data_IF_309373194207
#
_entry.id   IF_309373194207
#
_cell.length_a   1.000
_cell.length_b   1.000
_cell.length_c   1.000
_cell.angle_alpha   90.00
_cell.angle_beta   90.00
_cell.angle_gamma   90.00
#
_symmetry.space_group_name_H-M   'P 1'
#
loop_
_entity.id
_entity.type
_entity.pdbx_description
1 polymer ?
#
# COMPACT_ATOMS: atom_id res chain seq x y z
N UNK A 1 -12.71 17.59 3.58
CA UNK A 1 -13.49 16.81 4.10
C UNK A 1 -13.11 16.85 5.56
N UNK A 2 -14.16 16.91 6.49
CA UNK A 2 -13.91 17.09 7.80
C UNK A 2 -13.66 16.03 8.72
N UNK A 3 -13.10 15.63 9.79
CA UNK A 3 -12.82 14.62 10.84
C UNK A 3 -14.22 13.88 11.27
N UNK A 4 -15.18 14.84 11.14
CA UNK A 4 -16.50 14.38 11.57
C UNK A 4 -17.22 13.15 10.23
N UNK A 5 -17.11 14.00 8.82
CA UNK A 5 -17.28 13.65 7.69
C UNK A 5 -16.86 12.14 7.49
N UNK A 6 -15.26 11.91 7.58
CA UNK A 6 -14.84 10.83 7.86
C UNK A 6 -15.30 9.71 8.88
N UNK A 7 -15.64 10.00 9.52
CA UNK A 7 -16.14 9.28 10.96
C UNK A 7 -17.72 8.76 10.57
N UNK A 8 -18.15 9.73 10.42
CA UNK A 8 -19.66 9.30 9.74
C UNK A 8 -19.54 8.10 8.16
N UNK A 9 -18.78 8.19 7.41
CA UNK A 9 -18.86 7.73 6.05
C UNK A 9 -18.28 5.98 6.79
N UNK A 10 -17.26 5.92 7.44
CA UNK A 10 -16.54 5.03 8.39
C UNK A 10 -17.45 3.93 8.97
N UNK A 11 -18.97 4.87 9.76
CA UNK A 11 -19.52 4.15 10.61
C UNK A 11 -21.05 3.38 9.58
N UNK A 12 -21.06 4.64 8.39
CA UNK A 12 -22.21 4.48 7.27
C UNK A 12 -21.84 3.10 6.74
N UNK A 13 -20.61 2.83 6.06
CA UNK A 13 -19.83 1.71 5.42
C UNK A 13 -20.16 0.08 6.21
N UNK A 14 -19.32 0.50 7.85
CA UNK A 14 -19.77 -0.71 8.42
C UNK A 14 -21.00 -1.35 8.63
N UNK A 15 -22.09 -0.09 9.01
CA UNK A 15 -23.33 -0.45 9.22
C UNK A 15 -23.71 -1.42 7.77
N UNK A 16 -23.69 -0.58 6.57
CA UNK A 16 -24.13 -1.57 5.15
C UNK A 16 -23.34 -2.89 5.05
N UNK A 17 -21.82 -2.84 5.61
CA UNK A 17 -21.36 -4.62 5.33
C UNK A 17 -22.02 -4.78 6.83
N UNK A 18 -22.46 -4.82 7.72
CA UNK A 18 -22.97 -5.75 8.82
C UNK A 18 -24.68 -5.79 8.07
N UNK A 19 -24.97 -5.42 7.47
CA UNK A 19 -26.72 -6.02 6.81
C UNK A 19 -26.29 -6.35 6.00
N UNK A 20 -25.18 -6.86 5.02
CA UNK A 20 -24.88 -8.09 4.36
C UNK A 20 -24.32 -8.92 4.81
N UNK A 21 -24.02 -9.11 6.40
CA UNK A 21 -23.97 -10.30 7.06
C UNK A 21 -22.08 -10.55 6.52
N UNK A 22 -21.34 -9.44 6.47
CA UNK A 22 -20.49 -9.61 6.87
C UNK A 22 -19.87 -9.35 8.35
N UNK A 23 -19.00 -10.09 8.80
CA UNK A 23 -18.78 -10.36 9.94
C UNK A 23 -17.62 -9.24 11.00
N UNK A 24 -17.89 -7.91 10.57
CA UNK A 24 -16.82 -7.47 11.37
C UNK A 24 -16.70 -6.96 12.39
N UNK A 25 -15.48 -6.98 12.79
CA UNK A 25 -15.37 -6.87 14.20
C UNK A 25 -16.05 -5.84 15.05
N UNK A 26 -16.11 -5.83 16.04
CA UNK A 26 -17.07 -5.24 17.24
C UNK A 26 -16.57 -4.31 17.86
N UNK A 27 -15.05 -4.52 17.89
CA UNK A 27 -14.10 -3.65 18.34
C UNK A 27 -13.21 -2.66 17.56
N UNK A 28 -13.99 -1.63 16.69
CA UNK A 28 -13.50 -1.00 15.64
C UNK A 28 -13.52 0.41 16.40
N UNK A 29 -12.58 0.84 16.42
CA UNK A 29 -12.19 2.15 16.80
C UNK A 29 -13.20 3.67 15.93
N UNK A 30 -14.32 4.40 16.32
CA UNK A 30 -15.49 4.74 15.43
C UNK A 30 -14.35 6.50 14.81
N UNK A 31 -13.09 6.38 15.50
CA UNK A 31 -12.63 7.74 14.49
C UNK A 31 -11.70 6.90 13.73
N UNK A 32 -11.47 7.55 12.52
CA UNK A 32 -10.59 7.04 11.60
C UNK A 32 -9.02 7.91 11.67
N UNK A 33 -7.89 7.41 11.71
CA UNK A 33 -7.07 8.12 11.45
C UNK A 33 -6.57 8.41 10.52
N UNK A 34 -6.01 9.73 10.34
CA UNK A 34 -5.56 10.43 9.32
C UNK A 34 -3.86 10.25 9.28
N UNK A 35 -3.03 9.77 8.38
CA UNK A 35 -1.95 9.64 8.15
C UNK A 35 -1.33 10.45 7.07
N UNK A 36 -0.33 11.93 7.32
CA UNK A 36 -0.11 12.63 6.92
C UNK A 36 1.37 11.92 6.43
N UNK A 37 1.66 11.15 6.82
CA UNK A 37 3.56 10.56 6.59
C UNK A 37 3.29 9.21 5.23
N UNK A 38 1.95 8.58 5.04
CA UNK A 38 2.13 7.47 4.56
C UNK A 38 2.54 7.70 2.62
N UNK A 39 3.24 7.37 2.25
CA UNK A 39 4.53 7.73 1.47
C UNK A 39 3.49 6.15 0.81
N UNK A 40 3.42 4.98 0.96
CA UNK A 40 3.52 3.19 0.26
C UNK A 40 2.30 2.74 0.40
N UNK A 41 0.96 3.17 0.59
CA UNK A 41 -0.55 2.77 1.54
C UNK A 41 -1.06 4.15 1.09
N UNK A 42 -2.35 3.47 0.79
CA UNK A 42 -4.08 4.11 1.15
C UNK A 42 -4.35 4.13 2.10
N UNK A 43 -4.56 2.93 2.57
CA UNK A 43 -5.41 2.58 4.51
C UNK A 43 -4.06 1.79 5.21
N UNK A 44 -4.58 1.42 6.60
CA UNK A 44 -4.06 0.36 7.22
C UNK A 44 -5.02 0.06 8.12
N UNK A 45 -4.97 -0.59 8.22
CA UNK A 45 -6.11 -1.97 9.25
C UNK A 45 -4.85 -1.86 10.53
N UNK A 46 -4.82 -1.65 11.87
CA UNK A 46 -4.22 -1.53 12.66
C UNK A 46 -4.96 -2.17 14.05
N UNK A 47 -4.47 -3.51 14.33
CA UNK A 47 -5.55 -4.32 15.40
C UNK A 47 -4.19 -4.22 16.20
N UNK A 48 -4.76 -4.25 17.52
CA UNK A 48 -3.70 -4.06 18.76
C UNK A 48 -5.03 -4.89 20.02
N UNK A 49 -4.18 -5.78 20.53
CA UNK A 49 -5.06 -5.85 21.91
C UNK A 49 -7.01 -6.20 21.34
N UNK A 50 -6.88 -7.15 20.67
CA UNK A 50 -8.38 -7.03 19.97
C UNK A 50 -9.19 -5.98 19.61
N UNK A 51 -8.27 -5.03 19.62
CA UNK A 51 -9.04 -3.67 19.06
C UNK A 51 -8.38 -3.14 17.51
N UNK A 52 -9.20 -2.46 16.82
CA UNK A 52 -9.12 -2.44 15.64
C UNK A 52 -8.77 -0.59 15.09
N UNK A 53 -7.93 -0.62 14.83
CA UNK A 53 -7.88 1.34 14.35
C UNK A 53 -7.94 1.07 12.80
N UNK A 54 -8.75 2.12 12.12
CA UNK A 54 -8.92 2.10 10.45
C UNK A 54 -8.15 3.19 10.40
N UNK A 55 -6.28 3.38 9.51
CA UNK A 55 -5.82 4.38 9.21
C UNK A 55 -6.22 4.76 7.79
N UNK A 56 -6.09 5.75 6.93
CA UNK A 56 -6.09 6.25 5.61
C UNK A 56 -5.05 7.56 5.68
N UNK A 57 -4.98 7.42 4.63
CA UNK A 57 -3.19 8.63 4.05
C UNK A 57 -4.05 9.82 3.25
N UNK A 58 -3.17 10.71 3.89
CA UNK A 58 -3.91 12.33 3.53
C UNK A 58 -3.97 12.65 2.46
N UNK A 59 -3.83 11.66 1.45
CA UNK A 59 -3.33 11.77 -0.14
C UNK A 59 -4.82 11.32 -1.10
N UNK A 60 -5.48 10.80 -0.19
CA UNK A 60 -7.11 9.80 -0.54
C UNK A 60 -8.14 11.07 -0.37
N UNK A 61 -8.20 12.08 0.62
CA UNK A 61 -8.90 12.47 1.19
C UNK A 61 -10.04 13.37 0.47
N UNK A 62 -8.88 14.11 -0.48
CA UNK A 62 -9.96 14.85 -2.06
C UNK A 62 -10.43 13.49 -2.91
N UNK A 63 -10.20 12.43 -2.59
CA UNK A 63 -10.77 11.33 -3.52
C UNK A 63 -11.55 10.64 -3.28
N UNK A 64 -13.17 10.94 -2.77
CA UNK A 64 -14.13 10.16 -1.99
C UNK A 64 -14.18 8.98 -3.22
N UNK A 65 -14.30 8.23 -4.05
CA UNK A 65 -14.64 6.73 -4.84
C UNK A 65 -13.13 6.44 -3.78
N UNK A 66 -12.00 6.91 -3.95
CA UNK A 66 -11.41 5.71 -3.40
C UNK A 66 -10.76 5.37 -2.12
N UNK A 67 -11.58 6.94 -1.62
CA UNK A 67 -11.13 6.47 0.35
C UNK A 67 -12.76 5.90 0.19
N UNK A 68 -13.30 6.00 -0.35
CA UNK A 68 -14.53 4.77 0.24
C UNK A 68 -14.24 3.60 0.19
N UNK A 69 -13.47 3.07 -1.37
CA UNK A 69 -13.00 1.76 -1.44
C UNK A 69 -11.87 1.25 -0.53
N UNK A 70 -10.92 1.93 -0.33
CA UNK A 70 -9.99 2.03 0.88
C UNK A 70 -10.69 1.35 2.24
N UNK A 71 -11.60 2.31 2.54
CA UNK A 71 -12.43 2.23 4.02
C UNK A 71 -13.09 0.62 3.88
N UNK A 72 -13.52 0.65 2.59
CA UNK A 72 -14.20 -0.59 3.09
C UNK A 72 -13.09 -1.94 3.06
N UNK A 73 -11.56 -1.67 2.47
CA UNK A 73 -10.68 -2.56 2.32
C UNK A 73 -10.26 -3.04 3.45
N UNK A 74 -10.26 -1.78 4.31
CA UNK A 74 -9.41 -1.93 5.44
C UNK A 74 -10.49 -2.36 6.69
N UNK A 75 -12.30 -1.66 6.38
CA UNK A 75 -13.17 -2.55 7.55
C UNK A 75 -13.01 -4.63 7.36
N UNK A 76 -12.49 -4.68 6.08
CA UNK A 76 -12.54 -6.35 6.16
C UNK A 76 -11.42 -6.99 6.79
N UNK A 77 -10.24 -6.66 6.79
CA UNK A 77 -9.18 -6.52 7.61
C UNK A 77 -9.86 -7.06 8.57
N UNK A 78 -10.85 -6.58 9.26
CA UNK A 78 -11.30 -6.50 10.79
C UNK A 78 -11.95 -8.08 11.05
N UNK A 79 -12.28 -8.62 9.74
CA UNK A 79 -13.10 -10.04 9.92
C UNK A 79 -12.09 -10.82 10.37
N UNK A 80 -12.61 -11.92 11.27
CA UNK A 80 -11.82 -13.18 11.61
C UNK A 80 -11.06 -13.78 10.56
N UNK A 81 -9.86 -13.77 10.41
CA UNK A 81 -9.21 -14.37 9.22
C UNK A 81 -8.75 -13.69 8.00
N UNK A 82 -8.88 -12.44 8.27
CA UNK A 82 -8.90 -11.74 6.92
C UNK A 82 -7.53 -10.98 6.97
N UNK A 83 -6.71 -10.82 7.71
CA UNK A 83 -5.46 -10.04 7.93
C UNK A 83 -4.64 -10.04 6.89
N UNK A 84 -4.93 -11.36 5.86
CA UNK A 84 -4.11 -11.06 4.63
C UNK A 84 -5.42 -11.48 3.44
N UNK A 85 -5.18 -11.07 2.76
CA UNK A 85 -5.97 -11.05 1.26
C UNK A 85 -6.72 -13.00 0.61
N UNK A 86 -6.61 -13.68 1.91
CA UNK A 86 -7.28 -15.48 1.61
C UNK A 86 -8.28 -15.09 0.96
N UNK A 87 -8.54 -16.06 0.83
CA UNK A 87 -9.85 -16.69 0.56
C UNK A 87 -11.47 -16.33 0.78
N UNK A 88 -11.76 -16.38 2.15
CA UNK A 88 -12.03 -15.78 3.24
C UNK A 88 -12.55 -13.67 2.74
N UNK A 89 -11.06 -13.52 2.80
CA UNK A 89 -11.47 -11.81 2.56
C UNK A 89 -11.60 -11.77 0.82
N UNK A 90 -11.28 -12.43 0.31
CA UNK A 90 -11.70 -11.88 -1.28
C UNK A 90 -12.85 -12.78 -1.72
N UNK A 91 -13.82 -13.49 -0.89
CA UNK A 91 -15.29 -13.45 -0.67
C UNK A 91 -15.82 -12.48 -0.24
N UNK A 92 -15.27 -11.57 0.77
CA UNK A 92 -16.39 -10.42 1.59
C UNK A 92 -15.83 -9.10 0.51
N UNK A 93 -14.78 -9.12 -0.09
CA UNK A 93 -14.65 -8.15 -1.43
C UNK A 93 -15.59 -8.21 -2.04
N UNK A 94 -15.85 -9.59 -2.54
CA UNK A 94 -16.89 -9.82 -3.72
C UNK A 94 -18.20 -9.46 -3.66
N UNK A 95 -18.75 -9.47 -2.43
CA UNK A 95 -19.68 -9.73 -2.07
C UNK A 95 -20.27 -7.95 -1.71
N UNK A 96 -19.28 -7.13 -0.69
CA UNK A 96 -19.39 -5.74 -0.66
C UNK A 96 -19.17 -4.91 -2.03
N UNK A 97 -18.21 -5.03 -2.95
CA UNK A 97 -17.91 -5.00 -3.79
C UNK A 97 -19.28 -4.80 -5.14
N UNK A 98 -19.99 -6.10 -5.23
CA UNK A 98 -20.89 -6.15 -6.22
C UNK A 98 -22.53 -5.26 -5.45
N UNK A 99 -22.83 -5.70 -3.88
CA UNK A 99 -23.29 -4.77 -3.42
C UNK A 99 -23.53 -3.18 -3.09
N UNK A 100 -22.49 -2.74 -3.24
CA UNK A 100 -22.22 -1.42 -3.16
C UNK A 100 -21.58 -0.72 -4.69
N UNK A 101 -21.75 -1.49 -5.66
CA UNK A 101 -21.14 -1.12 -6.79
C UNK A 101 -19.62 -0.48 -7.11
N UNK A 102 -18.71 -1.01 -6.37
CA UNK A 102 -17.46 -0.75 -5.79
C UNK A 102 -16.42 -2.29 -6.43
N UNK A 103 -15.46 -1.47 -6.83
CA UNK A 103 -14.07 -2.16 -7.02
C UNK A 103 -13.30 -2.57 -6.16
N UNK A 104 -13.36 -3.68 -5.48
CA UNK A 104 -12.72 -3.68 -4.15
C UNK A 104 -11.25 -5.06 -4.54
N UNK A 105 -10.09 -4.65 -4.91
CA UNK A 105 -9.10 -5.22 -5.30
C UNK A 105 -8.07 -5.33 -4.23
N UNK A 106 -7.11 -6.62 -3.82
CA UNK A 106 -5.90 -6.95 -3.12
C UNK A 106 -5.22 -5.47 -2.96
N UNK A 107 -4.56 -5.52 -4.36
CA UNK A 107 -4.05 -4.41 -4.60
C UNK A 107 -4.56 -3.00 -5.60
N UNK A 108 -4.35 -2.02 -5.02
CA UNK A 108 -5.06 -0.57 -6.04
C UNK A 108 -3.94 -0.54 -6.83
N UNK A 109 -4.38 -0.46 -7.99
CA UNK A 109 -3.76 0.32 -9.53
C UNK A 109 -4.21 1.88 -8.94
N UNK A 110 -3.39 2.58 -8.71
CA UNK A 110 -3.32 4.06 -9.25
C UNK A 110 -3.99 4.46 -10.74
N UNK A 111 -5.07 4.47 -11.60
CA UNK A 111 -5.02 5.34 -12.87
C UNK A 111 -3.93 5.83 -13.13
N UNK A 112 -3.11 5.63 -14.45
CA UNK A 112 -2.29 6.19 -15.13
C UNK A 112 -0.67 5.53 -14.70
N UNK A 113 0.20 6.13 -15.52
CA UNK A 113 1.52 4.90 -15.44
C UNK A 113 1.47 4.74 -13.87
N UNK A 114 2.01 3.76 -13.66
CA UNK A 114 2.07 2.96 -12.30
C UNK A 114 3.21 4.04 -11.37
N UNK A 115 2.29 5.19 -10.79
CA UNK A 115 3.15 6.17 -10.26
C UNK A 115 3.39 5.80 -8.61
N UNK A 116 4.01 4.52 -8.54
CA UNK A 116 4.85 4.39 -7.11
C UNK A 116 4.05 5.40 -6.73
N UNK A 117 3.27 5.20 -5.67
CA UNK A 117 2.83 5.80 -4.32
C UNK A 117 4.00 6.34 -3.74
N UNK A 118 5.53 6.35 -3.48
CA UNK A 118 6.53 6.78 -4.05
C UNK A 118 7.38 6.24 -4.89
N UNK A 119 8.22 7.10 -5.53
CA UNK A 119 9.28 6.66 -6.67
C UNK A 119 10.88 7.54 -5.55
N UNK A 120 11.55 6.68 -5.38
CA UNK A 120 12.60 6.59 -3.93
C UNK A 120 13.96 7.10 -5.08
N UNK A 121 14.38 8.18 -5.42
CA UNK A 121 15.72 7.85 -6.60
C UNK A 121 16.68 7.32 -5.94
N UNK A 122 17.08 6.81 -7.71
CA UNK A 122 18.06 5.77 -7.51
C UNK A 122 19.07 6.28 -6.76
N UNK A 123 19.71 5.33 -6.03
CA UNK A 123 21.14 6.28 -5.36
C UNK A 123 22.11 5.11 -5.80
N UNK A 124 22.38 4.33 -6.47
CA UNK A 124 23.32 3.86 -6.77
C UNK A 124 23.56 2.39 -7.90
N UNK A 125 24.29 2.14 -8.85
CA UNK A 125 24.34 1.46 -9.80
C UNK A 125 25.27 -0.06 -9.38
N UNK A 126 24.81 -1.34 -9.64
CA UNK A 126 25.45 -2.09 -9.81
C UNK A 126 25.70 -2.49 -11.10
N UNK A 127 27.10 -2.37 -11.63
CA UNK A 127 27.38 -2.57 -12.64
C UNK A 127 28.43 -3.84 -12.50
N UNK A 128 27.95 -4.91 -13.69
CA UNK A 128 28.43 -6.16 -14.18
C UNK A 128 29.79 -5.67 -15.12
N UNK A 129 31.29 -6.01 -14.75
CA UNK A 129 32.53 -6.09 -15.02
C UNK A 129 32.59 -6.73 -16.41
N UNK A 130 31.39 -7.96 -16.51
CA UNK A 130 31.96 -9.07 -17.34
C UNK A 130 30.37 -8.52 -18.48
N UNK A 131 29.12 -8.11 -18.32
CA UNK A 131 28.40 -8.24 -19.66
C UNK A 131 28.01 -6.90 -19.54
N UNK A 132 28.39 -5.68 -18.43
CA UNK A 132 28.61 -4.27 -18.45
C UNK A 132 27.00 -3.49 -18.15
N UNK A 133 26.24 -4.87 -17.46
CA UNK A 133 24.75 -4.64 -17.01
C UNK A 133 24.96 -3.49 -15.78
N UNK A 134 24.33 -2.32 -16.38
CA UNK A 134 23.68 -1.49 -15.03
C UNK A 134 22.44 -1.61 -14.48
N UNK A 135 22.36 -2.08 -13.09
CA UNK A 135 21.15 -2.49 -12.53
C UNK A 135 20.72 -1.43 -11.07
N UNK A 136 19.94 -0.64 -11.36
CA UNK A 136 19.78 -0.07 -10.51
C UNK A 136 19.18 -0.06 -9.16
N UNK A 137 19.93 0.67 -8.09
CA UNK A 137 19.42 0.25 -6.87
C UNK A 137 18.95 1.43 -5.93
N UNK A 138 17.88 1.80 -5.74
CA UNK A 138 17.08 2.93 -4.61
C UNK A 138 17.44 2.49 -2.95
N UNK A 139 17.80 1.31 -2.70
CA UNK A 139 18.03 1.42 -1.86
C UNK A 139 19.76 0.87 -1.48
N UNK A 140 20.56 0.91 -0.58
CA UNK A 140 21.49 0.51 -0.12
C UNK A 140 21.47 -0.82 0.66
N UNK A 141 21.04 -1.55 -0.10
CA UNK A 141 20.81 -2.48 0.06
C UNK A 141 22.65 -4.10 0.45
N UNK A 142 22.53 -4.75 0.67
CA UNK A 142 23.48 -5.90 0.85
C UNK A 142 24.25 -5.87 -0.37
N UNK A 143 24.00 -5.98 -1.31
CA UNK A 143 24.35 -6.23 -2.39
C UNK A 143 25.25 -4.95 -3.09
N UNK A 144 24.66 -3.51 -2.46
CA UNK A 144 25.43 -2.48 -2.52
C UNK A 144 26.14 -2.03 -1.64
N UNK A 145 26.38 -2.78 -0.44
CA UNK A 145 27.34 -2.89 0.63
C UNK A 145 28.86 -3.56 0.23
N UNK A 146 27.93 -4.90 0.03
CA UNK A 146 28.91 -6.12 -0.12
C UNK A 146 28.55 -6.78 -1.76
N UNK A 147 28.78 -5.68 -2.89
CA UNK A 147 29.04 -6.36 -4.14
C UNK A 147 29.42 -7.39 -4.41
N UNK A 148 30.61 -7.61 -3.82
CA UNK A 148 31.55 -9.08 -3.66
C UNK A 148 30.97 -10.35 -3.48
N UNK A 149 30.19 -10.53 -2.78
CA UNK A 149 29.12 -11.78 -2.77
C UNK A 149 28.21 -11.77 -3.38
N UNK A 150 28.00 -11.26 -4.75
CA UNK A 150 27.12 -11.28 -5.52
C UNK A 150 26.96 -10.91 -6.93
N UNK A 151 26.92 -11.98 -7.78
CA UNK A 151 27.11 -12.18 -9.29
C UNK A 151 25.85 -11.77 -10.16
N UNK A 152 26.46 -11.08 -11.06
CA UNK A 152 25.27 -10.89 -11.71
C UNK A 152 25.08 -12.65 -12.63
N UNK A 153 23.45 -12.51 -13.33
CA UNK A 153 22.65 -13.60 -13.98
C UNK A 153 23.77 -13.95 -15.05
N UNK A 154 24.60 -13.11 -15.55
CA UNK A 154 26.04 -13.81 -16.24
C UNK A 154 27.32 -14.58 -15.80
N UNK A 155 27.27 -14.74 -14.39
CA UNK A 155 28.11 -14.74 -13.64
C UNK A 155 29.23 -13.81 -13.33
N UNK A 156 29.50 -12.67 -14.21
CA UNK A 156 30.00 -11.64 -13.94
C UNK A 156 29.88 -11.06 -12.45
N UNK A 157 31.38 -10.91 -11.89
CA UNK A 157 31.27 -9.46 -10.33
C UNK A 157 30.75 -8.81 -11.12
N UNK A 158 30.07 -8.25 -9.65
CA UNK A 158 29.57 -6.82 -9.27
C UNK A 158 30.45 -5.78 -8.61
N UNK A 159 30.25 -4.39 -9.48
CA UNK A 159 30.97 -3.24 -8.57
C UNK A 159 29.85 -2.19 -8.71
N UNK A 160 29.96 -1.53 -7.71
CA UNK A 160 28.99 -0.25 -7.65
C UNK A 160 29.47 0.97 -7.96
N UNK A 161 28.40 1.49 -8.96
CA UNK A 161 28.68 3.13 -9.69
C UNK A 161 27.88 4.05 -8.38
N UNK A 162 28.48 5.37 -8.19
CA UNK A 162 27.42 6.58 -7.51
C UNK A 162 26.28 6.64 -8.72
N UNK A 163 25.47 7.37 -8.32
CA UNK A 163 24.69 7.93 -9.36
C UNK A 163 25.35 9.60 -9.31
N UNK A 164 25.57 9.33 -10.92
CA UNK A 164 26.44 10.96 -11.30
C UNK A 164 25.32 12.03 -11.13
N UNK A 165 25.80 13.11 -10.43
CA UNK A 165 24.77 14.55 -9.72
C UNK A 165 24.42 14.14 -11.27
N UNK A 166 22.62 15.22 -10.97
CA UNK A 166 21.62 15.58 -11.83
C UNK A 166 22.50 16.49 -12.67
N UNK A 167 22.77 16.96 -13.57
CA UNK A 167 23.38 17.98 -14.69
C UNK A 167 22.21 18.66 -14.15
N UNK A 168 22.27 19.45 -13.58
CA UNK A 168 21.11 21.08 -13.38
C UNK A 168 20.60 21.50 -14.95
N UNK A 169 19.50 20.81 -14.92
CA UNK A 169 18.41 21.49 -16.41
C UNK A 169 18.44 22.66 -16.22
N UNK A 170 19.00 23.78 -16.88
CA UNK A 170 18.92 24.71 -16.73
C UNK A 170 18.00 24.90 -18.25
#
# INVERSE_FOLDING_TARGET
MTQQELNEQLAGLEKQLRLLGIPLSSNIHPQVAVNRRAQRRLGCCIGKDGNFTIEVSARILDHPELLRVTLVHELLHTCYGCQNHGKRWKGYAAKAGEALGMEIRTTVALEGEPQRLREEPVKAYLHCRSCGRLIPRRRLSKAVKHPERYLCPCGGVLEVLPVPPEEEKT
#
